data_IF_410718702972
#
_entry.id   IF_410718702972
#
_cell.length_a   1.000
_cell.length_b   1.000
_cell.length_c   1.000
_cell.angle_alpha   90.00
_cell.angle_beta   90.00
_cell.angle_gamma   90.00
#
_symmetry.space_group_name_H-M   'P 1'
#
loop_
_entity.id
_entity.type
_entity.pdbx_description
1 polymer ?
#
# COMPACT_ATOMS: atom_id res chain seq x y z
N UNK A 1 2.86 5.72 -7.74
CA UNK A 1 3.02 4.83 -6.88
C UNK A 1 2.27 3.59 -7.16
N UNK A 2 2.77 1.92 -7.24
CA UNK A 2 1.87 1.08 -7.28
C UNK A 2 2.32 0.04 -5.98
N UNK A 3 0.90 0.36 -5.68
CA UNK A 3 0.87 -1.42 -4.27
C UNK A 3 -0.54 -1.51 -3.84
N UNK A 4 -0.24 -2.53 -3.12
CA UNK A 4 -1.71 -3.33 -2.83
C UNK A 4 -1.77 -3.32 -1.46
N UNK A 5 -3.09 -4.06 -1.30
CA UNK A 5 -3.50 -4.17 0.28
C UNK A 5 -2.60 -4.90 1.29
N UNK A 6 -1.77 -4.16 2.22
CA UNK A 6 -0.94 -5.16 2.72
C UNK A 6 0.27 -4.65 3.28
N UNK A 7 0.87 -3.90 2.05
CA UNK A 7 1.94 -3.43 1.37
C UNK A 7 2.27 -2.02 2.01
N UNK A 8 1.66 -1.42 2.99
CA UNK A 8 2.37 -0.12 3.63
C UNK A 8 2.09 1.10 2.89
N UNK A 9 1.14 0.97 1.52
CA UNK A 9 0.56 2.09 0.97
C UNK A 9 0.27 3.52 1.54
N UNK A 10 -0.84 3.47 2.47
CA UNK A 10 -1.23 4.36 2.99
C UNK A 10 -0.31 5.16 3.51
N UNK A 11 1.22 4.45 4.64
CA UNK A 11 1.91 4.75 5.01
C UNK A 11 2.43 5.51 3.98
N UNK A 12 3.02 5.22 3.07
CA UNK A 12 4.13 5.78 2.03
C UNK A 12 3.70 6.82 1.47
N UNK A 13 2.53 6.97 1.56
CA UNK A 13 1.52 7.85 0.20
C UNK A 13 2.00 9.14 1.83
N UNK A 14 1.47 9.09 2.63
CA UNK A 14 1.81 10.03 3.74
C UNK A 14 3.26 10.33 3.46
N UNK A 15 4.24 9.65 4.13
CA UNK A 15 5.66 10.20 3.98
C UNK A 15 5.59 10.74 2.63
N UNK A 16 5.33 10.72 1.37
CA UNK A 16 5.87 11.47 0.28
C UNK A 16 4.80 12.63 0.03
N UNK A 17 3.45 12.49 1.05
CA UNK A 17 3.11 14.26 1.12
C UNK A 17 4.04 15.12 2.00
N UNK A 18 4.59 14.11 2.77
CA UNK A 18 5.50 15.20 3.52
C UNK A 18 6.61 15.63 2.86
N UNK A 19 6.73 15.17 1.38
CA UNK A 19 8.21 15.31 0.50
C UNK A 19 7.74 16.48 -0.54
N UNK A 20 6.50 16.81 -0.68
CA UNK A 20 6.06 18.30 -1.53
C UNK A 20 5.96 16.83 -2.45
N UNK A 21 5.26 15.83 -2.58
CA UNK A 21 4.79 15.15 -3.48
C UNK A 21 2.92 14.57 -3.28
N UNK A 22 2.68 15.63 -4.38
CA UNK A 22 0.98 15.84 -3.99
C UNK A 22 0.58 14.08 -4.73
N UNK A 23 -0.25 13.24 -3.84
CA UNK A 23 -0.69 12.18 -3.66
C UNK A 23 -2.00 12.39 -4.61
N UNK A 24 -2.47 11.93 -6.08
CA UNK A 24 -3.71 12.21 -6.83
C UNK A 24 -4.34 11.31 -5.80
N UNK A 25 -5.61 11.56 -5.42
CA UNK A 25 -6.48 10.81 -4.05
C UNK A 25 -7.86 11.04 -5.35
N UNK A 26 -8.41 9.59 -5.31
CA UNK A 26 -10.03 9.73 -6.34
C UNK A 26 -10.50 10.37 -4.96
N UNK A 27 -11.18 11.28 -5.70
CA UNK A 27 -12.26 12.32 -4.86
C UNK A 27 -13.86 11.21 -4.29
N UNK A 28 -13.93 10.42 -5.77
CA UNK A 28 -14.87 9.33 -5.66
C UNK A 28 -14.23 8.21 -6.50
N UNK A 29 -15.25 7.26 -6.04
CA UNK A 29 -14.71 5.58 -6.23
C UNK A 29 -15.31 5.55 -7.40
N UNK A 30 -14.77 5.44 -8.83
CA UNK A 30 -15.51 5.50 -10.16
C UNK A 30 -15.11 4.15 -10.16
N UNK A 31 -15.99 3.53 -10.82
CA UNK A 31 -16.15 1.83 -11.21
C UNK A 31 -15.38 1.61 -12.64
N UNK A 32 -15.27 2.82 -13.67
CA UNK A 32 -14.53 2.82 -14.76
C UNK A 32 -13.63 3.34 -15.11
N UNK A 33 -12.62 3.03 -15.81
CA UNK A 33 -11.11 3.54 -16.38
C UNK A 33 -11.26 4.97 -17.45
N UNK A 34 -12.39 5.29 -17.70
CA UNK A 34 -12.52 6.55 -18.42
C UNK A 34 -12.44 7.94 -17.55
N UNK A 35 -13.04 7.71 -16.03
CA UNK A 35 -13.85 9.14 -15.18
C UNK A 35 -12.42 8.76 -14.59
N UNK A 36 -11.72 7.57 -14.15
CA UNK A 36 -10.46 7.43 -13.15
C UNK A 36 -9.36 8.33 -14.47
N UNK A 37 -9.21 8.23 -15.49
CA UNK A 37 -8.48 8.73 -16.36
C UNK A 37 -8.57 10.80 -16.34
N UNK A 38 -9.68 10.76 -16.54
CA UNK A 38 -10.56 11.75 -16.85
C UNK A 38 -9.93 13.23 -14.87
N UNK A 39 -10.38 12.28 -14.21
CA UNK A 39 -9.98 12.73 -12.75
C UNK A 39 -8.42 13.04 -12.52
N UNK A 40 -7.59 12.64 -12.66
CA UNK A 40 -6.29 12.70 -12.56
C UNK A 40 -5.66 13.37 -13.95
N UNK A 41 -6.54 13.44 -15.57
CA UNK A 41 -5.51 13.98 -16.23
C UNK A 41 -6.17 15.86 -15.79
N UNK A 42 -7.13 16.04 -15.35
CA UNK A 42 -7.73 17.34 -15.12
C UNK A 42 -6.93 17.81 -13.72
N UNK A 43 -6.27 17.31 -12.47
CA UNK A 43 -5.09 17.08 -11.63
C UNK A 43 -4.00 18.09 -12.78
N UNK A 44 -3.61 16.88 -13.58
CA UNK A 44 -2.19 16.82 -14.04
C UNK A 44 -1.95 18.59 -14.96
N UNK A 45 -3.48 18.56 -15.81
CA UNK A 45 -3.13 19.93 -16.26
C UNK A 45 -2.72 21.26 -15.92
N UNK A 46 -3.02 21.15 -14.30
CA UNK A 46 -2.28 22.58 -13.69
C UNK A 46 -1.04 22.69 -13.67
N UNK A 47 -0.66 23.93 -13.64
CA UNK A 47 0.76 24.23 -13.01
C UNK A 47 1.05 23.98 -12.17
N UNK A 48 1.63 23.17 -11.32
CA UNK A 48 2.06 23.41 -9.44
C UNK A 48 3.39 23.34 -9.40
N UNK A 49 3.65 23.60 -8.03
CA UNK A 49 4.99 23.48 -7.64
C UNK A 49 5.58 22.23 -7.12
N UNK A 50 4.80 21.26 -7.07
CA UNK A 50 4.69 19.40 -6.48
C UNK A 50 4.79 18.69 -7.96
N UNK A 51 5.74 17.20 -7.10
CA UNK A 51 5.68 16.38 -8.00
C UNK A 51 4.38 15.42 -8.19
N UNK A 52 3.98 15.31 -9.13
CA UNK A 52 2.54 14.55 -8.76
C UNK A 52 2.48 13.28 -8.80
N UNK A 53 2.21 12.43 -7.78
CA UNK A 53 1.95 10.96 -8.11
C UNK A 53 0.68 10.59 -8.43
N UNK A 54 0.47 9.48 -9.10
CA UNK A 54 -1.02 8.59 -9.58
C UNK A 54 -0.43 7.37 -8.53
N UNK A 55 -1.64 7.59 -7.59
CA UNK A 55 -1.50 5.47 -6.90
C UNK A 55 -2.56 5.32 -7.78
N UNK A 56 -1.99 3.56 -8.06
CA UNK A 56 -2.39 2.50 -9.19
C UNK A 56 -2.62 1.38 -8.07
N UNK A 57 -3.82 1.13 -7.51
CA UNK A 57 -3.96 0.49 -6.07
C UNK A 57 -4.90 -1.34 -6.50
N UNK A 58 -5.56 -0.71 -7.35
CA UNK A 58 -6.77 -1.78 -8.00
C UNK A 58 -6.93 -2.08 -9.39
N UNK A 59 -6.89 -3.09 -10.11
CA UNK A 59 -7.59 -3.79 -10.97
C UNK A 59 -8.59 -3.95 -11.35
N UNK A 60 -9.62 -4.22 -10.53
CA UNK A 60 -11.13 -4.65 -10.81
C UNK A 60 -12.20 -3.56 -10.91
N UNK A 61 -12.03 -3.07 -12.67
CA UNK A 61 -13.09 -1.86 -12.95
C UNK A 61 -13.03 -2.43 -14.48
N UNK A 62 -14.47 -1.56 -14.62
CA UNK A 62 -14.38 -1.47 -16.38
C UNK A 62 -13.27 -0.89 -17.15
N UNK A 63 -12.79 -1.23 -18.25
CA UNK A 63 -11.32 -0.75 -18.65
C UNK A 63 -10.09 -0.57 -18.12
N UNK A 64 -10.05 -1.27 -17.64
CA UNK A 64 -8.77 -0.85 -16.13
C UNK A 64 -7.51 -1.10 -17.22
N UNK A 65 -7.30 -1.63 -17.85
CA UNK A 65 -6.13 -1.55 -19.24
C UNK A 65 -6.26 -0.32 -20.07
N UNK A 66 -6.81 -0.46 -20.55
CA UNK A 66 -6.83 0.81 -21.12
C UNK A 66 -6.48 1.89 -20.47
N UNK A 67 -7.32 2.08 -19.36
CA UNK A 67 -6.87 3.35 -18.28
C UNK A 67 -5.19 3.33 -18.11
N UNK A 68 -4.59 2.21 -17.83
CA UNK A 68 -3.51 1.86 -17.49
C UNK A 68 -2.16 2.57 -18.66
N UNK A 69 -2.84 1.97 -20.15
CA UNK A 69 -2.64 2.03 -21.33
C UNK A 69 -2.24 3.76 -21.74
N UNK A 70 -3.33 4.51 -21.33
CA UNK A 70 -3.33 5.90 -21.76
C UNK A 70 -2.21 6.86 -20.85
N UNK A 71 -1.62 6.03 -19.65
CA UNK A 71 -0.74 6.66 -18.89
C UNK A 71 0.41 6.73 -19.79
N UNK A 72 0.54 7.79 -20.53
CA UNK A 72 1.83 7.53 -21.66
C UNK A 72 3.17 8.57 -21.52
N UNK A 73 3.08 9.06 -20.39
CA UNK A 73 4.25 9.71 -19.60
C UNK A 73 5.51 8.95 -19.58
N UNK A 74 6.53 9.34 -19.87
CA UNK A 74 7.75 8.32 -19.61
C UNK A 74 8.29 8.71 -18.35
N UNK A 75 7.70 8.01 -17.10
CA UNK A 75 7.91 8.23 -15.75
C UNK A 75 8.65 7.01 -14.73
N UNK A 76 9.28 7.57 -13.71
CA UNK A 76 9.34 6.13 -12.85
C UNK A 76 8.12 5.73 -12.06
N UNK A 77 8.20 4.85 -11.67
CA UNK A 77 6.91 3.84 -11.16
C UNK A 77 8.25 3.52 -9.75
N UNK A 78 7.20 3.44 -8.50
CA UNK A 78 7.76 2.80 -7.41
C UNK A 78 6.87 2.22 -7.04
N UNK A 79 7.03 0.79 -6.59
CA UNK A 79 6.39 -0.94 -7.01
C UNK A 79 6.51 -0.94 -4.95
N UNK A 80 5.60 -0.73 -4.44
CA UNK A 80 5.90 -1.36 -2.81
C UNK A 80 5.80 -2.94 -3.18
N UNK A 81 6.10 -3.41 -1.92
CA UNK A 81 6.44 -4.80 -1.90
C UNK A 81 6.74 -5.18 -0.79
N UNK A 82 5.61 -6.60 -0.23
CA UNK A 82 6.19 -7.07 0.90
C UNK A 82 5.88 -8.82 0.99
N UNK A 83 6.33 -9.69 1.41
CA UNK A 83 6.42 -10.95 1.78
C UNK A 83 4.94 -11.04 1.42
N UNK A 84 4.39 -11.92 0.55
CA UNK A 84 2.95 -12.86 0.70
C UNK A 84 2.86 -13.03 1.86
N UNK A 85 3.46 -14.00 2.59
CA UNK A 85 2.88 -14.38 3.65
C UNK A 85 2.32 -13.09 4.60
N UNK A 86 3.45 -12.26 5.23
CA UNK A 86 3.12 -11.22 5.37
C UNK A 86 2.25 -9.82 5.39
N UNK A 87 1.53 -10.11 3.80
CA UNK A 87 0.95 -9.59 3.08
C UNK A 87 -1.02 -9.84 3.88
N UNK A 88 -1.06 -11.75 3.56
CA UNK A 88 -2.25 -12.56 4.23
C UNK A 88 -2.30 -12.13 5.73
N UNK A 89 -1.25 -12.39 6.33
CA UNK A 89 -1.16 -11.73 8.13
C UNK A 89 -1.70 -10.30 8.05
N UNK A 90 -1.49 -9.51 7.32
CA UNK A 90 -2.33 -8.30 7.76
C UNK A 90 -3.37 -8.21 6.98
N UNK A 91 -3.90 -8.98 6.36
CA UNK A 91 -5.06 -9.18 5.50
C UNK A 91 -5.97 -9.92 6.93
N UNK A 92 -5.61 -10.70 7.27
CA UNK A 92 -6.31 -11.43 8.58
C UNK A 92 -6.68 -10.15 9.88
N UNK A 93 -5.46 -9.80 10.22
CA UNK A 93 -5.32 -8.75 11.70
C UNK A 93 -6.53 -7.71 10.82
N UNK A 94 -6.28 -7.18 9.81
CA UNK A 94 -7.21 -5.78 9.54
C UNK A 94 -8.48 -5.57 9.61
N UNK A 95 -9.30 -7.17 9.78
CA UNK A 95 -10.48 -7.44 10.00
C UNK A 95 -11.73 -7.75 11.23
N UNK A 96 -9.71 -7.69 12.15
CA UNK A 96 -10.58 -7.91 13.92
C UNK A 96 -9.80 -6.92 14.32
N UNK A 97 -9.64 -5.86 13.83
CA UNK A 97 -9.19 -4.23 14.38
C UNK A 97 -10.27 -3.40 14.14
N UNK A 98 -11.38 -3.91 14.82
CA UNK A 98 -12.67 -2.64 15.42
C UNK A 98 -12.74 -1.55 16.16
N UNK A 99 -11.77 -1.83 17.24
CA UNK A 99 -11.61 -1.17 18.53
C UNK A 99 -9.98 -0.87 18.70
N UNK A 100 -8.94 0.22 18.96
CA UNK A 100 -7.84 -0.12 18.91
C UNK A 100 -7.32 0.54 20.04
N UNK A 101 -8.15 0.87 20.76
CA UNK A 101 -7.77 1.24 22.26
C UNK A 101 -7.82 0.26 23.09
N UNK A 102 -7.97 -0.71 22.79
CA UNK A 102 -7.69 -2.18 23.51
C UNK A 102 -7.27 -3.27 23.33
N UNK A 103 -5.70 -3.17 22.84
CA UNK A 103 -4.94 -3.99 22.17
C UNK A 103 -4.19 -4.84 23.11
N UNK A 104 -4.18 -6.25 23.62
CA UNK A 104 -3.66 -6.72 24.49
C UNK A 104 -2.45 -7.71 23.37
N UNK A 105 -1.49 -7.83 23.13
CA UNK A 105 -0.48 -8.78 22.67
C UNK A 105 -0.08 -9.68 23.26
N UNK A 106 -0.66 -10.94 23.19
CA UNK A 106 0.34 -12.59 23.00
C UNK A 106 0.76 -12.62 22.80
N UNK A 107 2.08 -13.45 23.07
CA UNK A 107 3.04 -13.90 21.86
C UNK A 107 3.26 -15.64 22.51
N UNK A 108 1.86 -16.41 23.06
CA UNK A 108 1.27 -17.65 23.48
C UNK A 108 2.26 -18.65 22.53
N UNK A 109 3.04 -18.34 21.40
CA UNK A 109 3.87 -19.46 20.81
C UNK A 109 4.50 -19.41 20.76
N UNK A 110 5.64 -18.92 22.01
CA UNK A 110 7.23 -19.06 22.05
C UNK A 110 8.08 -20.31 21.24
N UNK A 111 7.76 -21.19 20.72
CA UNK A 111 8.39 -22.47 20.20
C UNK A 111 8.93 -22.54 18.63
N UNK A 112 8.70 -21.66 18.05
CA UNK A 112 9.22 -21.48 16.81
C UNK A 112 9.25 -20.15 16.02
N UNK A 113 11.03 -19.87 15.82
CA UNK A 113 11.24 -18.72 14.96
C UNK A 113 10.75 -18.01 14.12
N UNK A 114 9.95 -19.15 13.34
CA UNK A 114 9.40 -18.64 12.08
C UNK A 114 8.05 -18.24 12.28
N UNK A 115 7.57 -17.32 13.60
CA UNK A 115 6.41 -17.26 13.88
C UNK A 115 6.05 -15.98 14.94
N UNK A 116 7.65 -15.69 15.10
CA UNK A 116 7.64 -14.17 16.37
C UNK A 116 7.24 -12.92 15.73
N UNK A 117 6.29 -13.12 14.19
CA UNK A 117 5.76 -11.72 13.99
C UNK A 117 4.62 -12.01 13.71
N UNK A 118 3.57 -12.98 14.50
CA UNK A 118 2.49 -12.90 14.28
C UNK A 118 1.73 -12.20 15.28
N UNK A 119 1.14 -11.13 15.13
CA UNK A 119 0.30 -10.70 16.19
C UNK A 119 -1.54 -10.47 15.89
N UNK A 120 -2.07 -11.32 15.99
CA UNK A 120 -3.92 -11.88 16.27
C UNK A 120 -4.08 -11.15 17.25
N UNK A 121 -4.61 -9.92 16.96
CA UNK A 121 -5.96 -8.75 17.99
C UNK A 121 -7.22 -9.54 17.63
N UNK A 122 -7.79 -9.89 18.54
CA UNK A 122 -9.42 -9.56 18.73
C UNK A 122 -10.06 -8.93 19.22
N UNK A 123 -11.32 -8.96 19.18
CA UNK A 123 -11.83 -7.64 19.95
C UNK A 123 -12.32 -8.03 21.41
N UNK A 124 -13.26 -6.73 21.84
CA UNK A 124 -12.99 -6.18 23.23
C UNK A 124 -13.02 -7.69 24.64
N UNK A 125 -13.66 -8.95 23.81
CA UNK A 125 -13.64 -9.91 24.95
C UNK A 125 -13.04 -11.08 24.43
N UNK A 126 -12.20 -10.90 23.89
CA UNK A 126 -11.01 -12.57 23.35
C UNK A 126 -9.95 -11.96 22.94
N UNK A 127 -9.05 -12.65 23.39
CA UNK A 127 -7.41 -12.10 23.17
C UNK A 127 -6.91 -12.57 21.75
N UNK A 128 -7.34 -13.69 22.06
CA UNK A 128 -6.81 -14.92 20.75
C UNK A 128 -7.62 -15.59 19.82
N UNK A 129 -7.75 -15.42 18.92
CA UNK A 129 -8.36 -16.08 17.51
C UNK A 129 -8.24 -17.15 17.53
N UNK A 130 -9.29 -18.11 17.64
CA UNK A 130 -9.17 -19.66 17.65
C UNK A 130 -8.52 -20.27 16.18
N UNK A 131 -7.81 -21.46 16.67
CA UNK A 131 -7.54 -22.06 14.88
C UNK A 131 -9.01 -22.43 13.88
N UNK A 132 -9.78 -22.55 14.04
CA UNK A 132 -11.01 -22.93 13.60
C UNK A 132 -11.71 -21.26 12.80
N UNK A 133 -11.35 -20.18 14.22
CA UNK A 133 -11.67 -18.38 13.79
C UNK A 133 -10.98 -18.68 12.22
N UNK A 134 -9.20 -18.95 12.07
CA UNK A 134 -8.89 -18.83 11.49
C UNK A 134 -9.19 -19.30 10.31
N UNK A 135 -9.07 -20.43 10.18
CA UNK A 135 -9.14 -21.09 9.41
C UNK A 135 -10.68 -21.08 8.48
N UNK A 136 -11.76 -21.07 9.33
CA UNK A 136 -13.15 -20.19 8.62
C UNK A 136 -12.72 -18.63 7.88
N UNK A 137 -11.78 -18.02 8.46
CA UNK A 137 -11.26 -16.85 8.03
C UNK A 137 -10.73 -16.99 6.30
N UNK A 138 -9.67 -18.12 6.90
CA UNK A 138 -8.94 -18.50 5.47
C UNK A 138 -9.78 -18.97 4.34
N UNK A 139 -10.63 -20.15 4.64
CA UNK A 139 -11.99 -20.28 3.59
C UNK A 139 -12.88 -19.21 2.80
N UNK A 140 -13.24 -18.25 3.96
CA UNK A 140 -13.84 -17.13 3.43
C UNK A 140 -13.12 -16.71 2.59
N UNK A 141 -12.16 -16.35 2.81
CA UNK A 141 -11.14 -15.83 1.85
C UNK A 141 -10.86 -16.08 0.81
N UNK A 142 -10.40 -17.34 0.80
CA UNK A 142 -10.10 -18.38 -0.56
C UNK A 142 -11.63 -18.86 -1.11
N UNK A 143 -13.28 -18.11 -0.84
CA UNK A 143 -13.77 -18.43 -1.38
C UNK A 143 -14.42 -17.14 -2.30
N UNK A 144 -14.18 -16.07 -1.34
CA UNK A 144 -14.25 -14.16 -2.04
C UNK A 144 -12.80 -14.57 -2.74
N UNK A 145 -11.60 -14.83 -2.75
CA UNK A 145 -10.35 -14.69 -3.57
C UNK A 145 -10.45 -15.59 -4.68
N UNK A 146 -11.42 -16.08 -4.97
CA UNK A 146 -12.00 -17.09 -6.66
C UNK A 146 -12.35 -15.63 -7.24
N UNK A 147 -12.59 -14.73 -6.78
CA UNK A 147 -12.82 -13.11 -7.63
C UNK A 147 -12.00 -12.39 -7.33
N UNK A 148 -11.26 -11.95 -6.47
CA UNK A 148 -10.52 -11.25 -6.24
C UNK A 148 -9.10 -11.34 -5.93
N UNK A 149 -8.44 -10.18 -6.50
CA UNK A 149 -6.89 -10.27 -6.80
C UNK A 149 -6.33 -9.02 -5.74
N UNK A 150 -6.73 -9.15 -4.55
CA UNK A 150 -6.40 -8.13 -2.96
C UNK A 150 -4.90 -8.33 -2.82
N UNK A 151 -4.06 -9.36 -3.28
CA UNK A 151 -3.03 -9.56 -2.65
C UNK A 151 -1.92 -9.58 -3.62
N UNK A 152 -1.75 -9.51 -4.94
CA UNK A 152 -0.57 -9.13 -5.84
C UNK A 152 -0.62 -8.40 -7.05
N UNK A 153 -1.29 -7.16 -7.15
CA UNK A 153 -1.81 -6.64 -8.45
C UNK A 153 -0.23 -6.30 -8.90
N UNK A 154 0.57 -5.30 -8.34
CA UNK A 154 1.85 -5.02 -9.06
C UNK A 154 2.40 -5.66 -10.62
N UNK A 155 2.32 -7.17 -10.67
CA UNK A 155 2.58 -7.59 -12.00
C UNK A 155 1.71 -7.13 -12.99
N UNK A 156 0.32 -6.86 -12.74
CA UNK A 156 -0.83 -6.44 -13.82
C UNK A 156 -1.03 -5.43 -13.83
N UNK A 157 -0.55 -4.46 -12.98
CA UNK A 157 -0.32 -3.23 -13.42
C UNK A 157 0.84 -2.81 -14.05
N UNK A 158 2.18 -3.30 -13.62
CA UNK A 158 3.22 -3.02 -14.49
C UNK A 158 2.69 -3.52 -15.72
N UNK A 159 2.57 -5.04 -16.07
CA UNK A 159 1.99 -5.35 -17.30
C UNK A 159 1.25 -4.46 -18.37
N UNK A 160 0.45 -3.06 -17.64
CA UNK A 160 -0.57 -2.69 -18.47
C UNK A 160 0.55 -1.57 -18.85
N UNK A 161 0.90 -0.72 -17.93
CA UNK A 161 1.86 0.63 -17.61
C UNK A 161 3.08 0.39 -18.92
N UNK A 162 3.11 1.03 -20.05
CA UNK A 162 3.94 0.68 -21.15
C UNK A 162 4.71 1.85 -21.36
N UNK A 163 4.73 2.81 -20.42
CA UNK A 163 5.97 3.62 -20.71
C UNK A 163 7.01 4.12 -19.42
N UNK A 164 6.95 3.24 -18.53
CA UNK A 164 7.58 3.13 -17.24
C UNK A 164 9.11 3.07 -17.75
N UNK A 165 10.05 4.31 -17.04
CA UNK A 165 11.56 3.95 -17.29
C UNK A 165 11.92 3.47 -16.05
N UNK A 166 11.93 3.43 -15.36
CA UNK A 166 12.46 2.34 -14.08
C UNK A 166 11.37 1.78 -13.28
N UNK A 167 11.70 1.02 -12.67
CA UNK A 167 10.44 0.30 -11.36
C UNK A 167 11.29 0.23 -10.27
N UNK A 168 11.34 1.15 -9.01
CA UNK A 168 11.74 0.82 -7.91
C UNK A 168 11.18 0.23 -6.83
N UNK A 169 11.61 -1.11 -6.74
CA UNK A 169 10.70 -1.63 -5.82
C UNK A 169 11.58 -1.68 -3.99
N UNK A 170 10.19 -1.31 -3.50
CA UNK A 170 10.73 -1.09 -1.80
C UNK A 170 9.69 -1.87 -1.39
N UNK A 171 10.74 -2.72 -0.32
CA UNK A 171 10.25 -3.66 0.76
C UNK A 171 9.40 -2.60 1.68
N UNK A 172 8.36 -3.03 2.24
CA UNK A 172 7.46 -2.47 3.51
C UNK A 172 8.38 -2.16 4.64
N UNK A 173 9.83 -3.10 4.96
CA UNK A 173 10.72 -2.98 5.83
C UNK A 173 11.44 -1.91 5.71
N UNK A 174 11.71 -1.21 4.75
CA UNK A 174 12.28 -0.07 4.47
C UNK A 174 11.67 1.06 4.55
N UNK A 175 10.62 0.98 4.61
CA UNK A 175 9.19 2.47 4.80
C UNK A 175 9.33 1.88 6.51
N UNK A 176 9.77 1.17 7.41
CA UNK A 176 9.75 0.98 8.63
C UNK A 176 10.54 2.25 9.58
N UNK A 177 10.04 2.67 10.83
CA UNK A 177 10.67 3.35 11.53
C UNK A 177 12.41 3.40 11.96
N UNK A 178 13.23 4.16 11.13
CA UNK A 178 14.46 4.06 11.22
C UNK A 178 15.35 4.11 9.84
N UNK A 179 14.48 3.61 9.05
CA UNK A 179 14.83 3.59 7.77
C UNK A 179 14.24 4.27 6.67
N UNK A 180 12.95 4.72 7.00
CA UNK A 180 11.82 5.83 6.05
C UNK A 180 12.40 6.75 5.85
N UNK A 181 13.49 7.33 6.58
CA UNK A 181 13.97 8.52 5.89
C UNK A 181 15.10 8.55 4.65
N UNK A 182 15.82 7.33 5.15
CA UNK A 182 16.67 7.25 4.33
C UNK A 182 16.66 6.69 3.05
N UNK A 183 15.45 5.88 3.03
CA UNK A 183 14.87 5.30 1.75
C UNK A 183 14.22 6.65 1.09
N UNK A 184 13.14 7.41 1.82
CA UNK A 184 13.00 8.76 0.59
C UNK A 184 13.89 8.90 0.19
N UNK A 185 15.10 9.67 1.08
CA UNK A 185 16.15 10.15 0.95
C UNK A 185 16.98 9.84 -0.33
N UNK A 186 17.39 8.76 -0.56
CA UNK A 186 17.89 7.78 -1.82
C UNK A 186 16.94 8.01 -2.83
N UNK A 187 15.27 7.72 -2.74
CA UNK A 187 14.30 8.12 -3.67
C UNK A 187 14.39 9.44 -4.29
N UNK A 188 14.31 10.39 -3.66
CA UNK A 188 14.57 12.14 -3.55
C UNK A 188 15.28 12.14 -4.49
N UNK A 189 16.69 11.87 -4.50
CA UNK A 189 17.70 11.96 -5.23
C UNK A 189 17.77 11.56 -6.72
N UNK A 190 16.64 10.43 -6.90
CA UNK A 190 16.47 9.77 -8.07
C UNK A 190 15.31 10.35 -9.12
N UNK A 191 14.56 10.49 -7.93
CA UNK A 191 12.86 10.90 -8.77
C UNK A 191 12.90 12.78 -8.27
N UNK A 192 13.84 12.98 -8.00
CA UNK A 192 13.66 14.60 -7.51
C UNK A 192 12.73 15.70 -6.89
N UNK A 193 12.30 15.20 -5.94
CA UNK A 193 11.57 15.49 -5.13
C UNK A 193 12.10 15.96 -4.02
N UNK A 194 11.08 16.86 -3.14
CA UNK A 194 11.77 17.42 -1.77
C UNK A 194 12.20 16.94 -0.59
N UNK A 195 13.07 16.46 -0.30
CA UNK A 195 13.15 16.07 1.32
C UNK A 195 12.46 17.19 2.22
N UNK A 196 12.05 16.71 3.86
CA UNK A 196 11.99 17.74 4.77
C UNK A 196 13.15 17.55 5.68
N UNK A 197 13.69 18.55 6.31
CA UNK A 197 15.14 19.15 6.90
C UNK A 197 14.89 18.36 7.85
N UNK A 198 13.39 18.35 8.76
CA UNK A 198 13.57 17.19 9.82
C UNK A 198 12.90 15.55 9.72
N UNK A 199 13.85 15.31 9.82
CA UNK A 199 13.69 13.48 9.69
C UNK A 199 12.74 12.80 10.94
N UNK A 200 12.48 13.58 11.60
CA UNK A 200 10.99 13.19 12.68
C UNK A 200 9.56 13.07 11.79
N UNK A 201 9.56 14.07 10.93
CA UNK A 201 8.44 14.28 9.82
C UNK A 201 8.35 13.18 9.31
N UNK A 202 9.32 12.24 8.84
CA UNK A 202 8.64 10.98 8.14
C UNK A 202 9.00 9.85 9.16
N UNK A 203 9.90 9.76 10.15
CA UNK A 203 10.17 8.73 10.90
C UNK A 203 8.99 8.31 12.65
N UNK A 204 8.01 9.60 12.83
CA UNK A 204 7.29 9.46 13.85
C UNK A 204 5.92 9.11 13.16
N UNK A 205 5.98 8.28 11.89
CA UNK A 205 4.64 8.23 11.72
C UNK A 205 4.05 7.54 12.30
N UNK A 206 2.80 7.74 13.21
CA UNK A 206 1.82 6.79 13.98
C UNK A 206 1.10 6.29 12.90
N UNK A 207 1.02 4.99 12.50
CA UNK A 207 0.43 4.54 11.61
C UNK A 207 -0.72 3.87 12.53
N UNK A 208 -1.86 4.80 12.33
CA UNK A 208 -3.32 3.97 13.06
C UNK A 208 -4.00 2.52 12.33
#
# INVERSE_FOLDING_TARGET
LIGGHGTGEKAFQEMLSRCNVKILEKNIWYDNGLDRYKAFYGNLKIKNNYIACIPILECNFYQYDKYLHMINKHVPAICLVRDPIKIMTSVYNYKILKNKDNLTFSNLNCTDHLFDNYYYAVTKNKTIASKKEIENGINNIKNINKHIRFTYIARTHLKNLKNISHVYYIDVSEISNNKAYETLYRLSKIIGFNMPNDDKLINNLSYT
#
